data_IF_945638138625
#
_entry.id   IF_945638138625
#
_cell.length_a   1.000
_cell.length_b   1.000
_cell.length_c   1.000
_cell.angle_alpha   90.00
_cell.angle_beta   90.00
_cell.angle_gamma   90.00
#
_symmetry.space_group_name_H-M   'P 1'
#
loop_
_entity.id
_entity.type
_entity.pdbx_description
1 polymer ?
#
# COMPACT_ATOMS: atom_id res chain seq x y z
N UNK A 1 -31.34 32.14 9.00
CA UNK A 1 -29.62 32.20 8.80
C UNK A 1 -29.58 30.86 8.90
N UNK A 2 -28.35 30.17 7.99
CA UNK A 2 -28.06 28.55 8.08
C UNK A 2 -27.16 28.96 9.21
N UNK A 3 -27.09 27.32 10.28
CA UNK A 3 -25.93 27.31 11.30
C UNK A 3 -24.67 27.61 10.58
N UNK A 4 -23.78 27.41 11.53
CA UNK A 4 -22.07 27.30 11.18
C UNK A 4 -22.17 25.91 11.01
N UNK A 5 -22.52 24.81 11.28
CA UNK A 5 -22.11 23.49 11.08
C UNK A 5 -23.12 23.52 9.68
N UNK A 6 -23.94 23.63 9.14
CA UNK A 6 -24.48 23.55 7.64
C UNK A 6 -23.97 24.45 6.92
N UNK A 7 -23.11 25.29 7.16
CA UNK A 7 -22.02 25.95 6.40
C UNK A 7 -21.31 25.12 6.01
N UNK A 8 -20.66 24.39 7.12
CA UNK A 8 -19.43 23.48 7.22
C UNK A 8 -19.66 22.31 6.38
N UNK A 9 -20.76 21.56 6.77
CA UNK A 9 -20.87 20.13 5.86
C UNK A 9 -20.81 20.34 4.37
N UNK A 10 -21.87 22.11 4.42
CA UNK A 10 -21.91 22.10 2.74
C UNK A 10 -20.72 22.49 2.36
N UNK A 11 -19.87 23.05 2.63
CA UNK A 11 -18.12 22.88 2.11
C UNK A 11 -17.69 21.70 2.07
N UNK A 12 -17.61 20.68 2.72
CA UNK A 12 -17.31 19.49 2.82
C UNK A 12 -17.53 18.37 1.63
N UNK A 13 -19.29 18.61 1.80
CA UNK A 13 -19.53 17.98 0.44
C UNK A 13 -19.23 18.30 -1.05
N UNK A 14 -19.57 19.47 -0.91
CA UNK A 14 -18.50 20.19 -2.44
C UNK A 14 -17.12 19.38 -2.76
N UNK A 15 -16.25 20.07 -1.38
CA UNK A 15 -14.66 19.55 -1.70
C UNK A 15 -15.12 18.27 -1.97
N UNK A 16 -15.56 16.94 -1.50
CA UNK A 16 -15.45 15.29 -1.60
C UNK A 16 -16.10 14.90 -3.03
N UNK A 17 -16.78 15.69 -3.31
CA UNK A 17 -16.91 15.81 -4.76
C UNK A 17 -16.16 15.79 -5.79
N UNK A 18 -15.13 16.67 -5.33
CA UNK A 18 -14.19 17.02 -6.58
C UNK A 18 -13.09 16.47 -6.49
N UNK A 19 -12.69 15.38 -4.90
CA UNK A 19 -11.73 14.92 -4.66
C UNK A 19 -12.01 13.59 -4.19
N UNK A 20 -11.91 12.78 -4.22
CA UNK A 20 -11.95 11.30 -3.23
C UNK A 20 -10.88 11.05 -2.67
N UNK A 21 -11.07 11.40 -1.53
CA UNK A 21 -10.20 10.84 -0.78
C UNK A 21 -10.32 9.80 0.28
N UNK A 22 -9.18 8.70 0.30
CA UNK A 22 -9.48 7.14 0.22
C UNK A 22 -9.92 7.45 1.99
N UNK A 23 -10.53 6.16 2.34
CA UNK A 23 -10.87 6.08 3.95
C UNK A 23 -9.34 5.27 4.53
N UNK A 24 -8.41 5.86 5.34
CA UNK A 24 -7.34 5.28 6.42
C UNK A 24 -7.74 5.89 7.60
N UNK A 25 -6.71 4.95 8.11
CA UNK A 25 -6.76 5.22 9.77
C UNK A 25 -5.70 5.41 10.56
N UNK A 26 -5.50 5.75 11.68
CA UNK A 26 -3.83 6.03 12.53
C UNK A 26 -3.90 4.36 12.28
N UNK A 27 -2.05 4.20 11.84
CA UNK A 27 -1.05 3.25 11.89
C UNK A 27 -1.44 2.54 10.38
N UNK A 28 -1.85 3.68 9.47
CA UNK A 28 -1.94 2.88 7.92
C UNK A 28 -0.57 3.92 7.63
N UNK A 29 0.36 3.47 6.50
CA UNK A 29 1.02 4.29 5.57
C UNK A 29 0.30 4.83 4.32
N UNK A 30 0.54 6.24 4.49
CA UNK A 30 -0.42 6.93 3.58
C UNK A 30 1.01 7.51 2.29
N UNK A 31 0.90 7.87 1.70
CA UNK A 31 1.70 8.71 0.56
C UNK A 31 0.78 9.90 0.13
N UNK A 32 1.08 10.75 0.16
CA UNK A 32 0.75 11.76 -0.09
C UNK A 32 1.55 13.06 -1.54
N UNK A 33 0.96 13.08 -2.21
CA UNK A 33 0.96 14.48 -3.18
C UNK A 33 0.67 15.45 -2.43
N UNK A 34 2.30 16.46 -2.27
CA UNK A 34 1.98 17.45 -2.37
C UNK A 34 2.37 18.62 -3.07
N UNK A 35 1.76 19.67 -3.44
CA UNK A 35 1.77 21.11 -4.70
C UNK A 35 2.62 21.46 -3.75
N UNK A 36 3.96 22.10 -4.37
CA UNK A 36 5.17 23.40 -4.24
C UNK A 36 5.42 24.02 -5.33
N UNK A 37 4.89 24.84 -4.91
CA UNK A 37 5.12 26.27 -5.71
C UNK A 37 6.33 26.74 -5.19
N UNK A 38 7.72 26.70 -6.48
CA UNK A 38 8.77 27.54 -5.77
C UNK A 38 9.12 28.62 -7.12
N UNK A 39 8.73 29.83 -6.23
CA UNK A 39 8.38 31.03 -7.77
C UNK A 39 7.57 30.97 -9.08
N UNK A 40 7.80 30.37 -10.33
CA UNK A 40 7.42 30.33 -11.30
C UNK A 40 7.14 28.18 -11.74
N UNK A 41 7.85 27.92 -10.88
CA UNK A 41 7.62 26.62 -11.14
C UNK A 41 6.98 25.61 -10.37
N UNK A 42 6.15 24.75 -10.32
CA UNK A 42 5.25 23.78 -9.58
C UNK A 42 5.46 22.39 -9.72
N UNK A 43 5.73 22.05 -8.32
CA UNK A 43 5.98 20.81 -8.76
C UNK A 43 5.22 19.35 -7.53
N UNK A 44 5.03 18.68 -7.78
CA UNK A 44 4.45 17.45 -6.78
C UNK A 44 5.84 16.86 -6.08
N UNK A 45 5.67 17.02 -4.59
CA UNK A 45 6.71 16.34 -3.88
C UNK A 45 5.88 15.15 -2.81
N UNK A 46 6.26 13.94 -2.84
CA UNK A 46 5.44 13.22 -1.97
C UNK A 46 6.14 13.12 -0.79
N UNK A 47 5.15 12.72 0.08
CA UNK A 47 5.82 12.58 1.10
C UNK A 47 4.81 11.13 2.04
N UNK A 48 5.57 10.02 1.69
CA UNK A 48 5.49 8.84 2.76
C UNK A 48 5.96 8.60 4.05
N UNK A 49 4.86 8.37 4.24
CA UNK A 49 4.68 7.66 6.13
C UNK A 49 3.77 7.44 6.84
N UNK A 50 4.05 6.84 7.80
CA UNK A 50 2.78 6.28 9.00
C UNK A 50 1.99 7.44 9.65
N UNK A 51 0.58 7.21 8.96
CA UNK A 51 -0.68 8.22 9.71
C UNK A 51 0.00 7.93 10.96
N UNK A 52 -0.68 8.93 12.26
CA UNK A 52 -0.04 8.81 13.46
C UNK A 52 -0.76 9.24 14.26
N UNK A 53 -2.14 10.00 13.74
CA UNK A 53 -3.11 11.19 14.27
C UNK A 53 -3.86 11.16 13.25
N UNK A 54 -5.02 11.14 13.46
CA UNK A 54 -6.39 11.93 12.53
C UNK A 54 -7.50 12.87 13.53
N UNK A 55 -7.37 14.15 12.89
CA UNK A 55 -8.22 14.84 13.47
C UNK A 55 -9.60 14.87 12.08
N UNK A 56 -10.76 14.42 13.33
CA UNK A 56 -12.21 14.80 12.27
C UNK A 56 -12.84 16.01 12.62
N UNK A 57 -12.58 17.07 11.95
CA UNK A 57 -13.69 18.75 12.55
C UNK A 57 -14.19 19.12 11.39
N UNK A 58 -15.18 18.64 10.72
CA UNK A 58 -15.23 18.84 9.00
C UNK A 58 -14.25 19.43 8.09
N UNK A 59 -14.36 20.72 7.63
CA UNK A 59 -13.50 21.35 7.19
C UNK A 59 -12.50 21.31 7.72
N UNK A 60 -11.68 21.27 8.73
CA UNK A 60 -11.18 21.91 10.02
C UNK A 60 -10.53 20.64 9.94
N UNK A 61 -10.42 19.36 9.39
CA UNK A 61 -10.01 17.61 9.40
C UNK A 61 -8.96 17.84 9.41
N UNK A 62 -7.58 17.15 10.25
CA UNK A 62 -6.24 17.02 9.50
C UNK A 62 -5.94 15.10 10.13
N UNK A 63 -4.77 15.15 9.59
CA UNK A 63 -3.86 14.35 9.63
C UNK A 63 -2.36 14.56 9.60
N UNK A 64 -1.87 13.22 10.62
CA UNK A 64 -0.55 14.04 11.00
C UNK A 64 0.46 12.19 10.18
N UNK A 65 1.56 12.78 9.56
CA UNK A 65 1.89 11.93 9.36
C UNK A 65 3.55 11.98 9.79
N UNK A 66 3.94 10.45 10.00
CA UNK A 66 5.34 10.52 10.62
C UNK A 66 6.46 9.93 9.66
N UNK A 67 7.00 10.07 9.14
CA UNK A 67 8.32 9.61 8.65
C UNK A 67 9.98 9.88 9.18
N UNK A 68 10.38 8.75 8.85
CA UNK A 68 12.17 8.88 9.55
C UNK A 68 12.83 9.28 8.01
N UNK A 69 13.32 10.28 8.18
CA UNK A 69 14.56 11.08 6.79
C UNK A 69 15.15 11.26 7.03
N UNK A 70 16.38 10.12 6.47
CA UNK A 70 18.33 11.08 7.00
C UNK A 70 18.07 10.20 8.39
N UNK A 71 17.72 9.50 8.91
CA UNK A 71 17.92 9.40 10.49
C UNK A 71 16.65 10.28 11.23
N UNK A 72 16.60 10.94 10.80
CA UNK A 72 15.75 12.00 11.43
C UNK A 72 14.48 11.91 11.43
N UNK A 73 13.27 11.88 12.53
CA UNK A 73 11.81 11.91 12.83
C UNK A 73 11.18 13.33 11.69
N UNK A 74 10.88 13.01 10.81
CA UNK A 74 9.87 14.05 10.34
C UNK A 74 8.45 13.95 10.31
N UNK A 75 7.58 14.83 11.12
CA UNK A 75 6.18 15.22 11.00
C UNK A 75 5.63 16.09 10.22
N UNK A 76 4.64 15.91 9.50
CA UNK A 76 4.10 16.77 8.83
C UNK A 76 2.78 16.63 9.24
N UNK A 77 2.00 17.34 9.26
CA UNK A 77 0.24 17.60 9.13
C UNK A 77 -0.34 18.09 8.19
N UNK A 78 -1.26 17.22 7.76
CA UNK A 78 -1.96 17.82 6.74
C UNK A 78 -3.29 18.17 6.67
N UNK A 79 -4.25 19.10 5.79
CA UNK A 79 -5.32 19.24 6.38
C UNK A 79 -5.95 18.94 4.91
N UNK A 80 -6.96 17.84 5.23
CA UNK A 80 -7.42 16.91 4.26
C UNK A 80 -8.35 16.95 3.17
N UNK A 81 -9.04 18.19 3.16
CA UNK A 81 -9.08 19.00 2.08
C UNK A 81 -8.60 20.23 1.31
N UNK A 82 -7.34 20.50 2.05
CA UNK A 82 -6.49 21.47 1.41
C UNK A 82 -6.18 21.07 -0.05
N UNK A 83 -6.53 22.38 -0.58
CA UNK A 83 -5.89 22.68 -2.35
C UNK A 83 -4.68 22.01 -2.49
N UNK A 84 -3.81 22.11 -1.11
CA UNK A 84 -2.04 21.64 -1.83
C UNK A 84 -1.74 20.36 -1.61
N UNK A 85 -2.94 19.48 -1.28
CA UNK A 85 -3.19 17.87 -1.40
C UNK A 85 -3.40 17.47 -2.92
N UNK A 86 -2.35 17.12 -3.76
CA UNK A 86 -2.55 16.43 -5.33
C UNK A 86 -3.15 14.94 -5.28
N UNK A 87 -2.71 14.27 -4.39
CA UNK A 87 -2.88 13.12 -4.39
C UNK A 87 -2.75 11.91 -3.22
N UNK A 88 -3.62 11.31 -2.66
CA UNK A 88 -3.73 10.55 -1.16
C UNK A 88 -3.82 9.10 -2.04
N UNK A 89 -2.86 8.33 -1.51
CA UNK A 89 -3.05 7.06 -1.31
C UNK A 89 -2.32 6.37 -0.28
N UNK A 90 -3.12 4.91 -0.02
CA UNK A 90 -2.88 4.15 0.96
C UNK A 90 -2.30 2.94 0.83
N UNK A 91 -1.15 3.16 1.02
CA UNK A 91 0.13 1.69 0.31
C UNK A 91 0.02 0.73 1.18
N UNK A 92 0.16 1.01 2.81
CA UNK A 92 0.03 -0.35 3.59
C UNK A 92 -0.73 0.34 4.33
N UNK A 93 -1.90 -1.13 5.23
CA UNK A 93 -2.48 -1.07 6.49
C UNK A 93 -1.79 -1.68 7.59
N UNK A 94 -1.73 -0.35 8.90
CA UNK A 94 -1.60 -0.82 9.77
C UNK A 94 -2.61 -1.46 11.10
N UNK A 95 -2.32 -2.50 12.08
CA UNK A 95 -2.73 -3.06 12.73
C UNK A 95 -2.48 -2.36 14.19
N UNK A 96 -3.47 -1.52 14.92
CA UNK A 96 -3.16 -0.47 15.71
C UNK A 96 -4.03 -0.70 16.79
N UNK A 97 -3.96 -0.30 17.86
CA UNK A 97 -4.98 -0.50 19.17
C UNK A 97 -5.26 0.92 19.66
N UNK A 98 -4.50 2.05 19.64
CA UNK A 98 -4.89 3.18 19.59
C UNK A 98 -5.21 4.41 18.35
N UNK A 99 -5.75 5.03 19.11
CA UNK A 99 -6.45 6.21 17.49
C UNK A 99 -5.25 7.45 17.69
N UNK A 100 -4.50 7.39 18.54
CA UNK A 100 -2.66 8.22 18.51
C UNK A 100 -1.75 7.97 19.07
N UNK A 101 -0.96 7.67 17.89
CA UNK A 101 0.08 7.09 17.93
C UNK A 101 1.25 7.97 18.53
N UNK A 102 1.21 8.38 19.36
CA UNK A 102 2.30 10.05 19.56
C UNK A 102 3.25 9.13 20.28
N UNK A 103 3.55 7.62 21.05
CA UNK A 103 4.78 6.64 21.68
C UNK A 103 5.79 6.41 20.23
N UNK A 104 5.22 6.20 19.23
CA UNK A 104 5.92 6.23 18.20
C UNK A 104 6.98 7.63 17.95
N UNK A 105 6.77 8.71 18.82
CA UNK A 105 7.97 9.44 18.81
C UNK A 105 9.40 9.05 19.53
N UNK A 106 8.72 8.62 20.67
CA UNK A 106 10.07 7.53 21.72
C UNK A 106 10.59 6.30 21.10
N UNK A 107 10.16 6.15 19.92
CA UNK A 107 10.48 4.98 19.85
C UNK A 107 10.88 4.67 18.23
N UNK A 108 12.13 3.82 17.92
CA UNK A 108 12.77 3.77 16.77
C UNK A 108 13.22 2.66 16.48
N UNK A 109 13.53 1.95 15.37
CA UNK A 109 14.10 1.16 14.50
C UNK A 109 13.04 0.04 14.65
N UNK A 110 13.51 -1.15 15.04
CA UNK A 110 12.74 -2.48 15.31
C UNK A 110 11.31 -2.54 16.21
N UNK A 111 11.14 -1.51 17.60
CA UNK A 111 10.54 -1.43 18.09
C UNK A 111 8.97 -0.64 17.74
N UNK A 112 9.14 0.74 16.41
CA UNK A 112 8.83 1.52 15.87
C UNK A 112 7.92 0.60 14.90
N UNK A 113 8.16 -0.68 14.34
CA UNK A 113 7.77 -1.33 13.40
C UNK A 113 6.06 -1.89 13.81
N UNK A 114 5.00 -1.50 13.39
CA UNK A 114 3.69 -1.79 13.47
C UNK A 114 3.25 -3.28 12.39
N UNK A 115 2.53 -4.24 12.54
CA UNK A 115 2.06 -5.13 12.32
C UNK A 115 1.17 -5.26 11.03
N UNK A 116 1.21 -5.70 10.19
CA UNK A 116 0.04 -5.60 8.99
C UNK A 116 -1.18 -5.87 9.33
N UNK A 117 -2.22 -5.10 9.38
CA UNK A 117 -3.88 -5.70 9.16
C UNK A 117 -3.51 -6.39 8.03
N UNK A 118 -3.54 -7.63 8.27
CA UNK A 118 -4.16 -8.95 7.17
C UNK A 118 -5.88 -8.41 7.24
N UNK A 119 -6.48 -8.43 5.90
CA UNK A 119 -7.58 -8.37 5.45
C UNK A 119 -7.58 -10.02 5.42
N UNK A 120 -7.96 -11.24 6.39
CA UNK A 120 -8.79 -12.00 5.97
C UNK A 120 -10.26 -11.57 5.56
N UNK A 121 -9.83 -11.44 4.03
CA UNK A 121 -10.72 -12.26 3.26
C UNK A 121 -10.28 -13.62 2.77
N UNK A 122 -10.54 -14.26 3.71
CA UNK A 122 -10.48 -16.23 3.29
C UNK A 122 -11.71 -16.15 3.09
N UNK A 123 -12.27 -16.26 1.81
CA UNK A 123 -13.28 -16.00 1.03
C UNK A 123 -13.17 -15.74 -0.47
N UNK A 124 -12.67 -16.79 -0.79
CA UNK A 124 -12.94 -17.19 -2.45
C UNK A 124 -14.26 -16.94 -2.77
N UNK A 125 -14.30 -16.04 -4.00
CA UNK A 125 -15.39 -15.79 -4.67
C UNK A 125 -14.22 -16.08 -5.93
N UNK A 126 -14.57 -17.81 -5.92
CA UNK A 126 -14.46 -18.24 -7.29
C UNK A 126 -15.93 -18.10 -8.16
N UNK A 127 -16.12 -16.88 -9.11
CA UNK A 127 -16.61 -17.47 -9.98
C UNK A 127 -16.91 -18.36 -10.90
N UNK A 128 -17.20 -19.73 -10.70
CA UNK A 128 -17.92 -20.72 -10.95
C UNK A 128 -19.01 -20.30 -12.14
N UNK A 129 -18.53 -19.52 -13.26
CA UNK A 129 -19.74 -19.22 -14.49
C UNK A 129 -19.57 -20.61 -14.57
N UNK A 130 -21.10 -21.42 -14.39
CA UNK A 130 -21.10 -23.07 -14.79
C UNK A 130 -20.84 -22.91 -16.31
N UNK A 131 -19.84 -23.21 -16.80
CA UNK A 131 -19.70 -23.76 -18.41
C UNK A 131 -20.75 -24.51 -18.39
N UNK A 132 -22.04 -24.53 -18.58
CA UNK A 132 -22.55 -25.62 -19.25
C UNK A 132 -22.13 -26.53 -20.12
N UNK A 133 -21.97 -27.56 -19.89
CA UNK A 133 -20.46 -28.35 -20.82
C UNK A 133 -22.01 -29.56 -21.50
N UNK A 134 -21.85 -28.88 -22.80
CA UNK A 134 -22.80 -29.14 -24.06
C UNK A 134 -21.49 -30.55 -24.58
N UNK A 135 -22.53 -31.43 -24.75
CA UNK A 135 -21.93 -32.89 -24.94
C UNK A 135 -21.27 -33.37 -25.79
N UNK A 136 -20.42 -32.14 -26.88
CA UNK A 136 -19.70 -32.41 -28.07
C UNK A 136 -18.28 -32.20 -27.72
N UNK A 137 -17.81 -32.35 -26.64
CA UNK A 137 -16.21 -32.21 -26.94
C UNK A 137 -16.00 -33.22 -25.79
N UNK A 138 -16.51 -34.98 -26.87
CA UNK A 138 -15.62 -35.53 -26.06
C UNK A 138 -14.79 -36.89 -27.72
N UNK A 139 -12.96 -36.47 -27.66
CA UNK A 139 -12.12 -37.09 -28.94
C UNK A 139 -11.60 -37.31 -27.78
N UNK A 140 -10.92 -38.72 -27.97
CA UNK A 140 -10.66 -39.69 -27.78
C UNK A 140 -9.37 -40.17 -26.97
N UNK A 141 -8.96 -40.62 -25.76
CA UNK A 141 -7.92 -41.38 -25.02
C UNK A 141 -7.11 -42.20 -26.42
N UNK A 142 -6.08 -42.15 -26.74
CA UNK A 142 -5.02 -43.10 -27.51
C UNK A 142 -4.26 -43.38 -26.03
N UNK A 143 -4.04 -44.78 -26.20
CA UNK A 143 -3.31 -45.78 -25.27
C UNK A 143 -2.23 -45.98 -25.97
N UNK A 144 -0.79 -46.55 -25.72
CA UNK A 144 -0.41 -47.29 -25.02
C UNK A 144 1.34 -47.02 -25.21
N UNK A 145 1.94 -48.31 -24.39
CA UNK A 145 2.73 -47.74 -22.94
C UNK A 145 4.50 -48.26 -23.34
N UNK A 146 5.01 -48.35 -22.13
CA UNK A 146 6.38 -48.84 -21.62
C UNK A 146 7.80 -48.25 -22.11
N UNK A 147 9.12 -48.32 -21.88
CA UNK A 147 9.12 -49.03 -20.06
C UNK A 147 11.12 -48.23 -20.23
N UNK A 148 11.75 -49.03 -19.16
CA UNK A 148 13.01 -48.70 -19.14
C UNK A 148 14.04 -47.84 -19.34
N UNK A 149 15.44 -47.27 -18.92
CA UNK A 149 16.12 -47.81 -17.37
C UNK A 149 16.73 -46.55 -16.85
N UNK A 150 17.04 -46.68 -15.50
CA UNK A 150 18.20 -46.10 -14.80
C UNK A 150 19.68 -46.11 -15.06
N UNK A 151 19.85 -45.46 -14.76
CA UNK A 151 21.46 -45.29 -14.15
C UNK A 151 22.91 -45.08 -15.55
N UNK A 152 23.55 -43.97 -15.49
CA UNK A 152 25.12 -44.48 -15.73
C UNK A 152 25.56 -43.47 -15.16
N UNK A 153 26.71 -43.42 -14.55
CA UNK A 153 27.97 -43.07 -13.68
C UNK A 153 28.57 -41.55 -13.85
N UNK A 154 28.55 -41.18 -12.98
CA UNK A 154 30.22 -39.99 -12.97
C UNK A 154 31.52 -40.65 -13.19
N UNK A 155 32.48 -40.25 -14.07
CA UNK A 155 34.08 -40.30 -13.53
C UNK A 155 34.65 -39.26 -13.87
N UNK A 156 35.69 -38.43 -13.54
CA UNK A 156 36.36 -37.27 -13.29
C UNK A 156 37.49 -37.90 -13.47
N UNK A 157 38.54 -36.82 -14.31
CA UNK A 157 39.89 -36.26 -14.43
C UNK A 157 40.17 -35.66 -15.76
N UNK A 158 40.81 -34.68 -15.68
CA UNK A 158 42.20 -34.44 -15.60
C UNK A 158 42.37 -32.74 -15.51
N UNK A 159 43.33 -32.81 -14.76
CA UNK A 159 44.31 -31.49 -14.62
C UNK A 159 44.96 -31.09 -15.93
N UNK A 160 45.15 -30.00 -16.24
CA UNK A 160 46.71 -29.75 -16.62
C UNK A 160 47.01 -28.15 -16.34
N UNK A 161 47.35 -27.31 -16.20
CA UNK A 161 48.35 -26.00 -15.23
C UNK A 161 49.26 -25.99 -16.15
N UNK A 162 49.81 -25.11 -17.25
CA UNK A 162 50.89 -24.63 -17.96
C UNK A 162 51.31 -23.45 -17.93
N UNK A 163 52.11 -22.62 -17.28
CA UNK A 163 52.34 -21.19 -17.49
C UNK A 163 53.97 -21.33 -18.37
N UNK A 164 54.27 -20.25 -19.01
CA UNK A 164 55.68 -19.94 -19.53
C UNK A 164 55.72 -20.56 -21.17
N UNK A 165 55.97 -19.73 -21.65
CA UNK A 165 57.73 -18.37 -22.14
C UNK A 165 56.45 -17.74 -22.93
#
# INVERSE_FOLDING_TARGET
MKTIEEINKANVDKLTSAKKIPKFFPGDIVKVGVRITEGKRERVQYFEGLCIAKKNRDINSSFTIRKISFGEGVERTFASYSPIISSLEVIRSGKVRRAKLYYLRDRTGKSARIAEKIKKKIGIEIETSPEIVTEENIAPVITEPENKTEVLQAKPKKESSEEKK
#
